data_IF_233975422254
#
_entry.id   IF_233975422254
#
_cell.length_a   1.000
_cell.length_b   1.000
_cell.length_c   1.000
_cell.angle_alpha   90.00
_cell.angle_beta   90.00
_cell.angle_gamma   90.00
#
_symmetry.space_group_name_H-M   'P 1'
#
loop_
_entity.id
_entity.type
_entity.pdbx_description
1 polymer ?
#
# COMPACT_ATOMS: atom_id res chain seq x y z
N UNK A 1 11.79 -5.75 7.49
CA UNK A 1 12.01 -4.92 6.08
C UNK A 1 10.06 -4.86 5.61
N UNK A 2 9.98 -3.84 5.21
CA UNK A 2 8.66 -3.82 4.13
C UNK A 2 9.02 -4.64 3.35
N UNK A 3 7.83 -4.80 2.74
CA UNK A 3 7.60 -5.55 1.35
C UNK A 3 6.66 -4.74 0.65
N UNK A 4 6.31 -3.67 0.35
CA UNK A 4 5.81 -3.07 -0.16
C UNK A 4 6.60 -1.98 -0.58
N UNK A 5 6.17 -1.74 -2.17
CA UNK A 5 7.23 -0.35 -2.95
C UNK A 5 6.36 0.31 -3.38
N UNK A 6 6.32 1.44 -3.69
CA UNK A 6 5.73 2.02 -5.12
C UNK A 6 6.13 3.16 -5.51
N UNK A 7 6.41 3.00 -7.07
CA UNK A 7 7.43 3.94 -7.66
C UNK A 7 6.27 4.98 -8.31
N UNK A 8 6.85 6.07 -9.07
CA UNK A 8 6.36 6.99 -10.08
C UNK A 8 7.02 6.88 -11.24
N UNK A 9 5.98 6.38 -12.31
CA UNK A 9 6.91 6.30 -13.89
C UNK A 9 6.85 7.65 -13.86
N UNK A 10 8.47 7.83 -14.79
CA UNK A 10 8.60 8.71 -15.00
C UNK A 10 8.39 9.36 -16.91
N UNK A 11 8.15 10.32 -17.43
CA UNK A 11 8.40 10.42 -18.56
C UNK A 11 9.38 9.99 -19.66
N UNK A 12 10.58 9.57 -19.16
CA UNK A 12 11.87 9.18 -19.41
C UNK A 12 11.93 7.75 -19.38
N UNK A 13 10.67 7.09 -18.72
CA UNK A 13 10.81 5.77 -18.53
C UNK A 13 11.25 5.42 -17.13
N UNK A 14 12.04 6.10 -16.49
CA UNK A 14 13.18 6.11 -15.53
C UNK A 14 11.71 5.56 -14.19
N UNK A 15 11.97 4.88 -12.67
CA UNK A 15 11.18 4.78 -12.07
C UNK A 15 11.69 5.78 -10.66
N UNK A 16 10.81 6.97 -10.31
CA UNK A 16 11.02 7.45 -8.69
C UNK A 16 10.39 6.47 -7.64
N UNK A 17 11.14 6.55 -6.44
CA UNK A 17 10.70 5.93 -5.75
C UNK A 17 9.95 6.99 -5.05
N UNK A 18 8.81 6.33 -4.32
CA UNK A 18 7.55 7.49 -3.66
C UNK A 18 7.49 6.11 -2.28
N UNK A 19 7.27 5.34 -2.59
CA UNK A 19 7.74 4.09 -0.96
C UNK A 19 8.67 2.88 -1.39
N UNK A 20 9.96 3.19 -0.57
CA UNK A 20 11.19 1.96 -0.48
C UNK A 20 11.53 1.93 0.83
N UNK A 21 11.99 0.98 0.93
CA UNK A 21 12.51 0.23 2.36
C UNK A 21 11.97 1.05 3.82
N UNK A 22 10.47 0.95 3.67
CA UNK A 22 9.36 1.60 4.69
C UNK A 22 9.25 0.64 5.50
N UNK A 23 8.59 0.65 7.35
CA UNK A 23 7.72 -0.70 7.71
C UNK A 23 6.04 -0.28 7.27
N UNK A 24 5.24 -0.92 7.64
CA UNK A 24 3.90 -1.00 7.29
C UNK A 24 3.76 0.37 7.86
N UNK A 25 4.17 0.96 9.33
CA UNK A 25 3.57 1.60 10.32
C UNK A 25 3.92 3.07 9.87
N UNK A 26 5.26 3.33 8.88
CA UNK A 26 5.97 4.56 8.40
C UNK A 26 5.44 4.46 7.27
N UNK A 27 4.74 3.49 6.33
CA UNK A 27 3.54 3.75 5.50
C UNK A 27 2.19 4.08 5.89
N UNK A 28 1.58 3.80 6.42
CA UNK A 28 0.42 4.13 7.31
C UNK A 28 0.12 5.74 7.28
N UNK A 29 1.29 6.33 7.96
CA UNK A 29 1.63 7.73 8.81
C UNK A 29 1.89 8.25 7.22
N UNK A 30 2.82 8.17 5.87
CA UNK A 30 3.29 8.64 5.07
C UNK A 30 1.51 8.97 4.31
N UNK A 31 1.12 7.97 4.35
CA UNK A 31 -0.51 8.40 3.73
C UNK A 31 -1.38 8.88 3.67
N UNK A 32 -1.53 9.12 6.02
CA UNK A 32 -2.39 9.34 6.58
C UNK A 32 -1.91 10.84 7.28
N UNK A 33 -0.99 11.38 6.70
CA UNK A 33 -0.98 12.64 7.78
C UNK A 33 -0.82 12.42 8.90
N UNK A 34 -1.14 13.78 9.11
CA UNK A 34 -1.41 14.17 10.72
C UNK A 34 -3.03 14.75 10.66
N UNK A 35 -3.57 14.70 9.76
CA UNK A 35 -5.25 15.32 9.51
C UNK A 35 -6.36 13.87 9.03
N UNK A 36 -5.95 12.97 10.21
CA UNK A 36 -6.92 11.95 10.46
C UNK A 36 -8.16 11.82 11.61
N UNK A 37 -8.10 13.13 12.17
CA UNK A 37 -8.81 12.97 13.17
C UNK A 37 -8.84 11.94 14.20
N UNK A 38 -8.94 10.46 14.00
CA UNK A 38 -9.01 9.28 14.77
C UNK A 38 -7.80 8.70 14.08
N UNK A 39 -7.03 7.79 15.04
CA UNK A 39 -5.40 6.91 15.20
C UNK A 39 -6.25 6.15 13.29
N UNK A 40 -4.96 6.07 12.37
CA UNK A 40 -5.44 5.43 11.48
C UNK A 40 -4.90 3.77 12.03
N UNK A 41 -5.65 2.89 11.11
CA UNK A 41 -5.31 1.37 11.68
C UNK A 41 -5.07 0.79 10.35
N UNK A 42 -4.64 0.89 9.40
CA UNK A 42 -4.33 0.78 8.03
C UNK A 42 -4.37 1.49 7.27
N UNK A 43 -3.79 1.64 5.82
CA UNK A 43 -4.07 2.18 4.32
C UNK A 43 -4.35 0.59 3.71
N UNK A 44 -5.37 0.53 2.90
CA UNK A 44 -6.11 -0.21 1.95
C UNK A 44 -6.05 -0.01 0.96
N UNK A 45 -5.68 -0.60 -0.27
CA UNK A 45 -5.69 0.13 -1.69
C UNK A 45 -6.52 -0.79 -2.71
N UNK A 46 -7.11 -0.53 -2.99
CA UNK A 46 -8.73 -1.74 -3.89
C UNK A 46 -8.38 -1.31 -5.18
N UNK A 47 -8.24 -2.23 -6.30
CA UNK A 47 -8.23 -2.14 -7.53
C UNK A 47 -9.25 -2.99 -8.49
N UNK A 48 -9.94 -2.68 -9.19
CA UNK A 48 -10.55 -3.62 -10.12
C UNK A 48 -9.61 -3.88 -11.46
N UNK A 49 -9.28 -5.10 -11.78
CA UNK A 49 -8.74 -5.58 -13.17
C UNK A 49 -9.81 -5.43 -14.01
N UNK A 50 -9.02 -5.44 -15.02
CA UNK A 50 -9.97 -5.21 -16.93
C UNK A 50 -11.01 -6.69 -16.46
N UNK A 51 -10.53 -7.70 -16.03
CA UNK A 51 -11.01 -9.04 -16.23
C UNK A 51 -12.48 -9.07 -15.07
N UNK A 52 -12.33 -7.67 -14.07
CA UNK A 52 -13.21 -7.81 -13.31
C UNK A 52 -12.91 -8.09 -11.73
N UNK A 53 -11.84 -8.96 -11.78
CA UNK A 53 -11.29 -9.34 -10.05
C UNK A 53 -10.78 -8.09 -9.51
N UNK A 54 -11.58 -8.52 -8.19
CA UNK A 54 -10.84 -7.53 -7.02
C UNK A 54 -9.22 -7.94 -6.59
N UNK A 55 -8.63 -6.69 -6.65
CA UNK A 55 -7.42 -6.86 -5.90
C UNK A 55 -7.29 -5.85 -4.71
N UNK A 56 -7.10 -6.33 -3.65
CA UNK A 56 -7.18 -5.22 -2.59
C UNK A 56 -5.86 -6.00 -1.53
N UNK A 57 -4.76 -4.68 -1.70
CA UNK A 57 -3.43 -4.69 -0.67
C UNK A 57 -4.07 -3.91 0.54
N UNK A 58 -3.47 -4.53 1.50
CA UNK A 58 -4.36 -4.08 2.99
C UNK A 58 -2.80 -3.91 3.76
N UNK A 59 -2.44 -2.86 4.08
CA UNK A 59 -1.20 -2.37 4.63
C UNK A 59 -1.41 -2.28 6.39
N UNK A 60 -1.41 -2.71 7.50
CA UNK A 60 -1.72 -2.54 8.49
C UNK A 60 -0.86 -1.75 9.24
N UNK A 61 -1.41 -0.89 10.38
CA UNK A 61 -0.72 0.40 10.59
C UNK A 61 -0.20 -0.04 12.29
N UNK A 62 0.73 -1.40 11.88
CA UNK A 62 1.50 -2.41 13.12
C UNK A 62 2.28 -2.56 12.99
N UNK A 63 3.49 -3.97 13.16
CA UNK A 63 4.62 -4.66 13.01
C UNK A 63 4.02 -5.71 11.67
N UNK A 64 3.12 -5.99 11.84
CA UNK A 64 2.36 -6.96 10.82
C UNK A 64 2.55 -6.38 9.40
N UNK A 65 3.20 -8.08 8.07
CA UNK A 65 3.74 -7.32 6.44
C UNK A 65 2.07 -7.08 6.36
N UNK A 66 2.39 -6.39 4.82
CA UNK A 66 1.15 -6.51 4.12
C UNK A 66 0.49 -7.79 3.81
N UNK A 67 -0.79 -8.01 3.18
CA UNK A 67 -1.52 -8.86 2.76
C UNK A 67 -1.70 -8.33 0.89
N UNK A 68 -1.82 -9.04 -0.07
CA UNK A 68 -2.77 -9.24 -1.27
C UNK A 68 -3.54 -10.18 -1.47
N UNK A 69 -5.04 -9.67 -1.12
CA UNK A 69 -6.19 -10.59 -1.77
C UNK A 69 -6.68 -10.45 -3.22
N UNK A 70 -6.95 -11.30 -3.77
CA UNK A 70 -7.52 -11.16 -4.93
C UNK A 70 -9.02 -12.46 -4.94
N UNK A 71 -10.32 -11.69 -5.45
CA UNK A 71 -11.34 -11.95 -4.98
C UNK A 71 -11.91 -12.81 -3.54
N UNK A 72 -10.70 -12.20 -2.59
CA UNK A 72 -10.87 -12.23 -1.28
C UNK A 72 -10.38 -13.52 -0.92
N UNK A 73 -9.75 -13.91 -1.85
CA UNK A 73 -8.38 -15.12 -1.64
C UNK A 73 -7.13 -14.59 -1.07
N UNK A 74 -6.29 -14.82 -0.30
CA UNK A 74 -5.05 -14.76 0.26
C UNK A 74 -4.09 -14.67 -0.83
N UNK A 75 -3.10 -13.78 -1.34
CA UNK A 75 -1.62 -14.67 -2.20
C UNK A 75 -0.45 -14.75 -1.75
#
# INVERSE_FOLDING_TARGET
MGNVKIYAGLVNGALMPIIEDRTSEEIVTAFTGDDTGAPPTSVTIEVITESGSKVRIYIPNSSADASVTVDGKRV
#
